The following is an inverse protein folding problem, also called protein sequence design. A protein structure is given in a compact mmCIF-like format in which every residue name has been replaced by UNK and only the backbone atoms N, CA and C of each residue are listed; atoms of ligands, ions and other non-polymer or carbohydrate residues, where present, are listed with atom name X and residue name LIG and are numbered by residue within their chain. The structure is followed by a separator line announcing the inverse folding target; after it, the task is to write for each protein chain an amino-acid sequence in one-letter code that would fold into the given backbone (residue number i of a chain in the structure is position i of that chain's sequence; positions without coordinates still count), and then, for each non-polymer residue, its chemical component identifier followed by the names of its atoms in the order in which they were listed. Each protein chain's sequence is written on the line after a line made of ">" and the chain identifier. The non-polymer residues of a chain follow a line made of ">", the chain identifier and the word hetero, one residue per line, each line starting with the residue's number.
data_IF_635923982238
#
_entry.id   IF_635923982238
#
_cell.length_a   1.000
_cell.length_b   1.000
_cell.length_c   1.000
_cell.angle_alpha   90.00
_cell.angle_beta   90.00
_cell.angle_gamma   90.00
#
_symmetry.space_group_name_H-M   'P 1'
#
loop_
_entity.id
_entity.type
_entity.pdbx_description
1 polymer ?
#
# COMPACT_ATOMS: atom_id res chain seq x y z
N UNK A 1 6.41 12.94 39.68
CA UNK A 1 6.98 12.26 38.98
C UNK A 1 7.41 13.69 37.83
N UNK A 2 8.77 13.32 37.76
CA UNK A 2 9.51 14.26 36.66
C UNK A 2 8.54 13.91 35.23
N UNK A 3 8.23 15.30 34.34
CA UNK A 3 7.88 15.20 33.32
C UNK A 3 8.85 14.60 32.21
N UNK A 4 9.73 14.49 32.75
CA UNK A 4 11.03 13.82 31.69
C UNK A 4 11.16 11.99 31.39
N UNK A 5 10.11 11.47 32.72
CA UNK A 5 10.53 10.51 32.76
C UNK A 5 9.34 9.94 32.25
N UNK A 6 7.98 10.46 31.73
CA UNK A 6 7.18 9.90 30.58
C UNK A 6 7.03 10.42 29.39
N UNK A 7 8.28 11.23 28.83
CA UNK A 7 8.77 11.43 27.48
C UNK A 7 9.58 10.13 27.01
N UNK A 8 10.61 9.98 28.00
CA UNK A 8 11.02 8.93 27.93
C UNK A 8 10.86 7.21 27.85
N UNK A 9 9.49 7.18 28.41
CA UNK A 9 8.46 5.95 28.47
C UNK A 9 7.53 5.54 27.05
N UNK A 10 7.43 7.05 26.50
CA UNK A 10 6.46 6.89 25.22
C UNK A 10 8.09 6.39 24.31
N UNK A 11 9.17 7.17 24.00
CA UNK A 11 10.15 6.96 23.62
C UNK A 11 10.64 5.48 23.28
N UNK A 12 10.39 4.75 24.79
CA UNK A 12 10.91 3.50 24.56
C UNK A 12 10.12 2.46 24.03
N UNK A 13 8.80 2.95 24.24
CA UNK A 13 7.75 2.20 23.81
C UNK A 13 7.65 1.80 21.93
N UNK A 14 8.08 3.00 21.33
CA UNK A 14 8.33 3.06 19.98
C UNK A 14 9.62 2.76 19.22
N UNK A 15 10.82 2.56 19.82
CA UNK A 15 11.31 1.57 19.44
C UNK A 15 11.50 0.11 19.38
N UNK A 16 10.68 -0.36 20.69
CA UNK A 16 10.74 -2.35 20.42
C UNK A 16 9.56 -3.07 19.89
N UNK A 17 9.46 -2.22 18.51
CA UNK A 17 8.85 -3.44 17.64
C UNK A 17 9.18 -3.32 15.99
N UNK A 18 10.68 -3.85 15.90
CA UNK A 18 10.99 -4.19 15.16
C UNK A 18 12.03 -6.08 15.15
N UNK A 19 10.54 -6.82 15.21
CA UNK A 19 11.08 -8.22 14.74
C UNK A 19 10.61 -8.69 13.85
N UNK A 20 11.94 -8.75 12.97
CA UNK A 20 11.59 -9.14 11.42
C UNK A 20 11.88 -10.50 11.59
N UNK A 21 10.55 -11.12 10.80
CA UNK A 21 10.24 -12.45 10.75
C UNK A 21 10.89 -12.80 9.55
N UNK A 22 12.08 -13.47 9.28
CA UNK A 22 12.64 -14.09 7.86
C UNK A 22 12.44 -15.45 7.84
N UNK A 23 11.31 -14.62 6.70
CA UNK A 23 10.72 -15.24 5.36
C UNK A 23 11.61 -15.46 4.15
N UNK A 24 11.92 -16.45 3.31
CA UNK A 24 13.11 -16.83 2.84
C UNK A 24 12.49 -15.50 1.29
N UNK A 25 13.13 -14.47 1.39
CA UNK A 25 12.91 -12.85 0.43
C UNK A 25 13.50 -12.84 -0.96
N UNK A 26 12.93 -13.14 -1.96
CA UNK A 26 13.36 -12.78 -3.33
C UNK A 26 14.13 -11.21 -3.01
N UNK A 27 14.98 -10.61 -3.93
CA UNK A 27 15.69 -9.52 -4.08
C UNK A 27 16.38 -9.78 -5.19
N UNK A 28 16.95 -7.95 -5.23
CA UNK A 28 17.38 -7.57 -7.18
C UNK A 28 18.83 -8.04 -7.24
N UNK A 29 19.14 -8.25 -5.36
CA UNK A 29 20.68 -8.84 -5.65
C UNK A 29 20.62 -10.40 -5.41
N UNK A 30 19.70 -11.43 -5.48
CA UNK A 30 19.32 -12.80 -5.77
C UNK A 30 19.39 -13.02 -7.09
N UNK A 31 20.47 -13.74 -7.95
CA UNK A 31 20.52 -14.32 -9.10
C UNK A 31 19.24 -15.10 -8.88
N UNK A 32 18.66 -15.04 -10.25
CA UNK A 32 17.48 -15.94 -11.07
C UNK A 32 17.99 -17.10 -10.95
N UNK A 33 19.25 -17.52 -11.54
CA UNK A 33 19.57 -19.05 -11.39
C UNK A 33 19.25 -20.05 -10.57
N UNK A 34 18.30 -20.13 -9.54
CA UNK A 34 18.03 -20.84 -9.05
C UNK A 34 16.51 -21.48 -9.43
N UNK A 35 15.94 -20.71 -10.32
CA UNK A 35 14.71 -21.40 -11.07
C UNK A 35 15.21 -22.29 -11.96
N UNK A 36 15.37 -23.88 -11.46
CA UNK A 36 14.93 -24.52 -13.11
C UNK A 36 13.33 -24.81 -13.44
N UNK A 37 13.30 -23.67 -13.82
CA UNK A 37 12.25 -23.06 -14.64
C UNK A 37 11.81 -22.92 -15.71
N UNK A 38 11.06 -23.39 -17.00
CA UNK A 38 11.51 -22.64 -18.29
C UNK A 38 10.79 -21.65 -18.53
N UNK A 39 12.03 -20.59 -18.57
CA UNK A 39 11.46 -19.18 -18.99
C UNK A 39 11.39 -18.99 -19.96
N UNK A 40 10.63 -18.90 -20.82
CA UNK A 40 10.24 -18.63 -22.39
C UNK A 40 11.00 -17.75 -22.85
N UNK A 41 12.38 -16.69 -21.95
CA UNK A 41 12.94 -15.48 -22.69
C UNK A 41 14.30 -16.05 -22.11
N UNK A 42 15.53 -14.74 -22.64
CA UNK A 42 15.82 -14.23 -21.90
C UNK A 42 16.02 -13.40 -21.13
N UNK A 43 16.65 -14.08 -19.91
CA UNK A 43 16.68 -13.28 -18.34
C UNK A 43 18.05 -12.11 -17.87
N UNK A 44 19.15 -12.47 -18.77
CA UNK A 44 20.26 -11.45 -18.68
C UNK A 44 20.02 -10.42 -18.68
N UNK A 45 18.97 -10.12 -19.21
CA UNK A 45 19.24 -8.32 -19.42
C UNK A 45 17.66 -7.70 -18.75
N UNK A 46 17.29 -8.48 -17.74
CA UNK A 46 15.81 -7.50 -16.96
C UNK A 46 17.02 -7.03 -16.08
N UNK A 47 15.99 -5.87 -15.85
CA UNK A 47 16.10 -4.66 -15.01
C UNK A 47 15.15 -5.29 -13.80
N UNK A 48 15.75 -5.10 -12.48
CA UNK A 48 14.75 -5.47 -11.28
C UNK A 48 14.79 -3.97 -10.27
N UNK A 49 13.47 -4.02 -9.55
CA UNK A 49 13.07 -2.90 -8.85
C UNK A 49 12.20 -3.42 -7.44
N UNK A 50 12.31 -3.23 -6.68
CA UNK A 50 11.64 -3.81 -5.26
C UNK A 50 10.11 -2.65 -5.33
N UNK A 51 9.45 -3.21 -6.23
CA UNK A 51 8.31 -2.19 -6.10
C UNK A 51 7.39 -2.51 -5.25
N UNK A 52 7.16 -3.33 -4.15
CA UNK A 52 6.47 -3.03 -2.71
C UNK A 52 7.40 -4.06 -1.66
N UNK A 53 8.32 -3.15 -1.26
CA UNK A 53 9.29 -4.03 0.16
C UNK A 53 8.13 -4.46 1.19
N UNK A 54 7.07 -3.66 1.37
CA UNK A 54 6.09 -4.35 2.58
C UNK A 54 5.41 -5.61 2.30
N UNK A 55 5.65 -6.20 1.48
CA UNK A 55 5.10 -7.34 0.87
C UNK A 55 5.90 -8.02 -0.12
N UNK A 56 7.53 -7.89 0.14
CA UNK A 56 8.34 -8.56 -0.55
C UNK A 56 7.76 -8.46 -2.10
N UNK A 57 7.78 -7.24 -2.46
CA UNK A 57 7.48 -8.20 -4.00
C UNK A 57 7.90 -6.96 -5.50
N UNK A 58 8.94 -7.91 -5.64
CA UNK A 58 9.79 -8.06 -7.21
C UNK A 58 9.24 -7.71 -8.55
N UNK A 59 9.65 -7.07 -9.30
CA UNK A 59 8.99 -6.85 -10.59
C UNK A 59 10.45 -6.70 -11.13
N UNK A 60 10.76 -7.54 -12.18
CA UNK A 60 12.16 -7.73 -13.15
C UNK A 60 11.23 -7.19 -14.78
N UNK A 61 11.82 -6.55 -15.47
CA UNK A 61 11.28 -6.44 -16.42
C UNK A 61 12.51 -6.47 -17.57
N UNK A 62 12.48 -6.55 -18.77
CA UNK A 62 13.18 -5.94 -20.42
C UNK A 62 12.18 -6.08 -20.99
N UNK A 63 12.78 -4.81 -22.25
CA UNK A 63 12.51 -4.71 -23.67
C UNK A 63 13.03 -6.02 -24.56
N UNK A 64 12.31 -7.15 -24.86
CA UNK A 64 12.82 -8.13 -25.79
C UNK A 64 12.87 -8.15 -27.50
N UNK A 65 11.95 -7.09 -27.49
CA UNK A 65 12.00 -6.32 -28.98
C UNK A 65 11.14 -4.74 -28.74
N UNK A 66 11.24 -4.55 -30.42
CA UNK A 66 10.51 -3.29 -30.63
C UNK A 66 9.38 -3.60 -30.03
N UNK A 67 8.57 -4.09 -30.12
CA UNK A 67 7.09 -4.39 -29.64
C UNK A 67 6.65 -5.26 -28.79
N UNK A 68 7.79 -6.37 -28.16
CA UNK A 68 7.47 -7.17 -26.89
C UNK A 68 8.32 -6.37 -25.83
N UNK A 69 7.41 -7.11 -24.51
CA UNK A 69 8.08 -6.47 -22.86
C UNK A 69 8.04 -7.70 -22.29
N UNK A 70 9.41 -8.16 -21.71
CA UNK A 70 9.67 -9.41 -20.50
C UNK A 70 9.42 -9.13 -18.92
N UNK A 71 8.21 -9.82 -18.93
CA UNK A 71 8.37 -9.09 -17.30
C UNK A 71 8.11 -10.87 -16.38
N UNK A 72 8.72 -10.57 -15.25
CA UNK A 72 8.85 -11.57 -13.88
C UNK A 72 8.81 -10.43 -12.71
N UNK A 73 7.20 -11.27 -12.04
CA UNK A 73 6.33 -10.36 -11.20
C UNK A 73 6.87 -11.38 -9.85
N UNK A 74 7.58 -11.54 -8.70
CA UNK A 74 7.89 -12.40 -8.20
C UNK A 74 7.26 -11.61 -6.32
N UNK A 75 6.20 -12.88 -5.47
CA UNK A 75 5.80 -12.59 -4.51
C UNK A 75 5.57 -13.40 -3.78
N UNK A 76 5.49 -13.64 -2.34
CA UNK A 76 5.76 -14.41 -1.11
C UNK A 76 4.12 -15.09 -1.42
N UNK A 77 4.33 -16.44 -0.65
CA UNK A 77 3.34 -17.38 -1.26
C UNK A 77 2.21 -17.64 -0.09
N UNK A 78 3.48 -17.10 1.64
CA UNK A 78 2.62 -16.79 2.76
C UNK A 78 2.06 -15.28 2.64
N UNK A 79 0.89 -14.57 3.24
CA UNK A 79 -0.08 -16.00 4.54
C UNK A 79 -1.02 -16.43 3.16
N UNK A 80 -0.78 -17.30 2.22
CA UNK A 80 -2.05 -17.71 1.30
C UNK A 80 -2.85 -16.84 0.52
N UNK A 81 -2.95 -15.99 0.08
CA UNK A 81 -3.20 -15.11 -0.62
C UNK A 81 -2.88 -14.51 -2.05
N UNK A 82 -3.67 -14.45 -3.03
CA UNK A 82 -3.51 -13.81 -4.26
C UNK A 82 -2.50 -13.09 -4.29
N UNK A 83 -1.53 -12.48 -5.34
CA UNK A 83 -0.95 -11.00 -5.93
C UNK A 83 -1.23 -10.86 -7.03
N UNK A 84 -1.47 -9.47 -7.23
CA UNK A 84 -1.95 -8.90 -8.67
C UNK A 84 -0.58 -8.16 -9.07
N UNK A 85 -0.73 -8.26 -10.10
CA UNK A 85 -0.22 -6.79 -11.00
C UNK A 85 -0.97 -6.02 -11.94
N UNK A 86 -1.46 -4.88 -12.04
CA UNK A 86 -2.35 -4.01 -12.88
C UNK A 86 -1.44 -2.73 -14.06
N UNK A 87 -2.21 -2.61 -14.72
CA UNK A 87 -1.83 -2.12 -15.81
C UNK A 87 -2.39 -0.89 -15.96
N UNK A 88 -1.96 0.35 -15.32
CA UNK A 88 -3.52 1.51 -15.38
C UNK A 88 -2.84 2.65 -16.09
N UNK A 89 -3.74 3.56 -16.78
CA UNK A 89 -3.34 4.90 -17.67
C UNK A 89 -2.82 5.74 -16.68
N UNK A 90 -4.16 5.75 -15.60
CA UNK A 90 -3.88 7.06 -14.18
C UNK A 90 -2.94 6.62 -13.15
N UNK A 91 -3.33 5.43 -12.64
CA UNK A 91 -2.65 4.57 -11.66
C UNK A 91 -3.69 4.10 -10.65
N UNK A 92 -4.85 4.43 -11.33
CA UNK A 92 -6.25 3.69 -10.52
C UNK A 92 -6.60 2.64 -10.87
N UNK A 93 -7.38 1.94 -10.03
CA UNK A 93 -7.20 0.37 -10.36
C UNK A 93 -8.77 0.07 -11.62
N UNK A 94 -9.68 1.24 -11.33
CA UNK A 94 -10.48 1.17 -12.36
C UNK A 94 -10.25 1.76 -13.69
N UNK A 95 -10.58 0.98 -14.44
CA UNK A 95 -10.16 0.82 -15.87
C UNK A 95 -8.78 0.54 -16.14
N UNK A 96 -8.48 -0.11 -15.04
CA UNK A 96 -6.94 -0.69 -15.57
C UNK A 96 -7.21 -2.04 -15.75
N UNK A 97 -5.63 -2.98 -16.35
CA UNK A 97 -5.83 -4.73 -16.42
C UNK A 97 -5.31 -5.22 -15.88
N UNK A 98 -5.26 -6.29 -14.97
CA UNK A 98 -5.05 -6.96 -13.88
C UNK A 98 -4.73 -8.31 -14.31
N UNK A 99 -3.36 -9.02 -13.88
CA UNK A 99 -2.99 -9.79 -14.01
C UNK A 99 -2.38 -10.69 -12.83
N UNK A 100 -3.55 -11.66 -12.00
CA UNK A 100 -3.13 -12.21 -10.50
C UNK A 100 -3.21 -13.62 -10.77
N UNK A 101 -1.92 -14.00 -10.01
CA UNK A 101 -1.59 -15.22 -9.85
C UNK A 101 -1.58 -15.90 -8.34
N UNK A 102 -2.13 -16.94 -7.51
CA UNK A 102 -2.13 -17.25 -6.38
C UNK A 102 -1.70 -18.50 -6.67
N UNK A 103 -0.94 -19.67 -5.12
CA UNK A 103 -1.72 -21.08 -5.05
C UNK A 103 -1.87 -21.07 -4.25
N UNK A 104 -3.54 -22.26 -3.69
CA UNK A 104 -4.11 -22.22 -2.81
C UNK A 104 -3.38 -23.43 -1.55
N UNK A 105 -2.33 -24.27 -2.66
CA UNK A 105 -1.85 -25.04 -1.88
C UNK A 105 -0.24 -25.93 -2.76
N UNK A 106 0.27 -26.51 -2.74
CA UNK A 106 1.85 -27.31 -3.19
C UNK A 106 1.09 -27.64 -4.85
N UNK A 107 0.95 -27.20 -5.94
CA UNK A 107 0.86 -27.70 -7.05
C UNK A 107 -0.63 -27.60 -7.71
N UNK A 108 -1.53 -26.34 -6.57
CA UNK A 108 -2.85 -26.21 -6.97
C UNK A 108 -2.87 -24.46 -7.35
N UNK A 109 -1.87 -23.78 -8.14
CA UNK A 109 -1.65 -23.04 -8.50
C UNK A 109 -2.47 -22.31 -9.91
N UNK A 110 -3.26 -20.82 -10.07
CA UNK A 110 -3.43 -20.53 -10.77
C UNK A 110 -3.23 -19.03 -11.11
N UNK A 111 -3.61 -18.80 -12.49
CA UNK A 111 -3.20 -17.38 -13.04
C UNK A 111 -4.46 -17.48 -13.83
N UNK A 112 -4.95 -15.68 -13.71
CA UNK A 112 -5.87 -15.19 -14.71
C UNK A 112 -5.77 -13.84 -14.73
N UNK A 113 -6.50 -13.04 -15.88
CA UNK A 113 -6.37 -12.06 -16.46
C UNK A 113 -8.00 -11.43 -15.80
N UNK A 114 -7.93 -9.67 -15.81
CA UNK A 114 -8.95 -9.72 -15.52
C UNK A 114 -9.24 -8.17 -15.68
N UNK A 115 -10.29 -7.44 -16.27
CA UNK A 115 -10.75 -5.81 -16.48
C UNK A 115 -11.30 -5.38 -15.45
N UNK A 116 -10.56 -4.26 -14.43
CA UNK A 116 -11.21 -3.65 -13.62
C UNK A 116 -11.92 -2.53 -13.92
N UNK A 117 -13.13 -2.99 -14.61
CA UNK A 117 -13.73 -1.89 -15.16
C UNK A 117 -14.40 -1.22 -13.92
N UNK A 118 -14.44 -1.35 -13.03
CA UNK A 118 -15.41 -1.23 -11.27
C UNK A 118 -15.33 -1.79 -10.51
N UNK A 119 -15.91 -1.14 -9.09
CA UNK A 119 -15.66 -1.88 -7.65
C UNK A 119 -16.68 -2.64 -7.43
N UNK A 120 -17.48 -3.06 -8.45
CA UNK A 120 -19.07 -4.18 -8.02
C UNK A 120 -18.35 -5.23 -8.61
N UNK A 121 -18.78 -6.38 -8.41
CA UNK A 121 -18.12 -7.75 -8.84
C UNK A 121 -18.70 -8.26 -10.41
N UNK A 122 -19.96 -7.63 -10.82
CA UNK A 122 -20.14 -7.48 -11.87
C UNK A 122 -19.48 -6.82 -12.97
N UNK A 123 -18.50 -5.99 -12.35
CA UNK A 123 -17.53 -4.90 -13.32
C UNK A 123 -16.13 -5.22 -13.08
N UNK A 124 -15.60 -6.47 -12.38
CA UNK A 124 -14.56 -6.62 -13.11
C UNK A 124 -14.57 -8.30 -13.59
N UNK A 125 -14.45 -7.91 -15.35
CA UNK A 125 -14.27 -9.00 -15.82
C UNK A 125 -13.12 -10.12 -16.20
N UNK A 126 -12.88 -11.23 -16.08
CA UNK A 126 -12.31 -12.40 -15.87
C UNK A 126 -12.09 -12.91 -17.57
N UNK A 127 -10.88 -12.75 -17.78
CA UNK A 127 -10.84 -12.75 -19.23
C UNK A 127 -10.66 -11.95 -19.91
N UNK A 128 -10.52 -10.98 -19.42
CA UNK A 128 -10.32 -9.69 -20.23
C UNK A 128 -9.29 -9.27 -20.07
N UNK A 129 -8.64 -8.43 -20.98
CA UNK A 129 -7.34 -7.31 -21.13
C UNK A 129 -7.65 -6.33 -22.03
N UNK A 130 -6.93 -5.74 -21.36
CA UNK A 130 -6.56 -4.65 -22.58
C UNK A 130 -5.01 -4.44 -23.33
N UNK A 131 -4.51 -5.31 -22.57
CA UNK A 131 -3.10 -6.10 -22.73
C UNK A 131 -3.08 -7.31 -23.78
N UNK A 132 -1.88 -6.93 -24.93
CA UNK A 132 -1.70 -8.12 -25.37
C UNK A 132 -0.82 -9.04 -24.66
N UNK A 133 -1.40 -10.42 -23.77
CA UNK A 133 -0.43 -10.77 -22.75
C UNK A 133 -0.47 -12.11 -24.23
N UNK A 134 1.58 -12.64 -23.50
CA UNK A 134 1.92 -14.08 -24.84
C UNK A 134 2.90 -14.75 -23.42
N UNK A 135 2.55 -15.58 -23.66
CA UNK A 135 3.81 -16.84 -23.01
C UNK A 135 4.01 -16.91 -21.41
N UNK A 136 2.58 -16.53 -21.03
CA UNK A 136 2.02 -16.54 -19.67
C UNK A 136 1.69 -17.53 -18.63
N UNK A 137 3.06 -17.84 -17.77
CA UNK A 137 2.56 -18.56 -16.47
C UNK A 137 2.98 -18.26 -15.60
N UNK A 138 2.49 -18.68 -14.27
CA UNK A 138 2.42 -19.52 -12.90
C UNK A 138 3.50 -20.09 -12.76
N UNK A 139 4.42 -20.14 -11.92
CA UNK A 139 5.23 -20.88 -11.78
C UNK A 139 5.89 -20.70 -10.10
N UNK A 140 5.84 -21.96 -9.09
CA UNK A 140 6.43 -21.93 -7.89
C UNK A 140 7.43 -22.01 -8.08
N UNK A 141 8.49 -21.42 -7.20
CA UNK A 141 9.96 -21.34 -7.66
C UNK A 141 10.46 -22.22 -6.10
N UNK A 142 9.71 -21.90 -4.93
CA UNK A 142 10.30 -22.68 -4.02
C UNK A 142 8.68 -22.90 -3.61
N UNK A 143 8.76 -23.75 -2.15
CA UNK A 143 7.56 -23.90 -1.37
C UNK A 143 7.16 -22.13 -0.79
N UNK A 144 7.79 -21.26 -1.36
CA UNK A 144 7.31 -19.98 -0.33
C UNK A 144 7.12 -18.60 -0.99
N UNK A 145 7.88 -18.87 -2.35
CA UNK A 145 8.02 -17.75 -3.57
C UNK A 145 6.88 -18.36 -4.93
N UNK A 146 6.28 -17.32 -5.34
CA UNK A 146 6.09 -17.58 -6.84
C UNK A 146 6.18 -16.70 -7.88
N UNK A 147 6.13 -17.09 -8.82
CA UNK A 147 6.15 -16.33 -9.97
C UNK A 147 5.60 -15.74 -10.99
N UNK A 148 4.74 -14.97 -11.42
CA UNK A 148 4.20 -14.58 -12.69
C UNK A 148 5.32 -14.43 -13.77
N UNK A 149 5.42 -15.41 -14.71
CA UNK A 149 6.19 -14.84 -15.99
C UNK A 149 5.31 -14.91 -16.86
N UNK A 150 5.47 -13.36 -17.76
CA UNK A 150 4.69 -13.27 -19.01
C UNK A 150 5.17 -12.30 -19.84
N UNK A 151 4.94 -12.05 -21.17
CA UNK A 151 5.43 -11.04 -22.36
C UNK A 151 3.69 -10.35 -22.30
N UNK A 152 4.23 -8.94 -22.77
CA UNK A 152 3.14 -8.29 -23.42
C UNK A 152 3.70 -7.65 -24.82
N UNK A 153 2.90 -8.14 -25.82
CA UNK A 153 3.28 -6.75 -26.63
C UNK A 153 2.65 -5.51 -26.72
N UNK A 154 3.95 -4.54 -27.32
CA UNK A 154 2.99 -3.08 -27.17
C UNK A 154 4.46 -2.85 -27.17
N UNK A 155 4.50 -1.57 -27.78
CA UNK A 155 6.03 -0.59 -28.01
C UNK A 155 5.81 0.20 -26.89
N UNK A 156 5.56 0.37 -25.53
CA UNK A 156 5.95 0.66 -24.32
C UNK A 156 4.46 0.69 -23.55
N UNK A 157 4.84 -0.27 -22.42
CA UNK A 157 3.58 -0.77 -21.49
C UNK A 157 3.44 0.74 -20.92
N UNK A 158 2.04 0.56 -19.77
CA UNK A 158 1.78 1.29 -19.30
C UNK A 158 3.24 1.40 -17.83
N UNK A 159 3.50 3.22 -17.27
CA UNK A 159 4.43 3.39 -16.69
C UNK A 159 4.24 3.51 -15.12
N UNK A 160 2.58 3.54 -15.34
CA UNK A 160 1.46 3.52 -13.59
C UNK A 160 1.45 1.91 -13.36
N UNK A 161 1.99 1.05 -12.15
CA UNK A 161 1.74 -0.06 -12.14
C UNK A 161 1.06 -0.19 -10.89
N UNK A 162 -0.12 -1.18 -10.61
CA UNK A 162 -0.94 -1.31 -9.64
C UNK A 162 -0.22 -2.80 -8.92
N UNK A 163 0.28 -2.78 -7.55
CA UNK A 163 -0.05 -4.34 -6.66
C UNK A 163 -1.02 -3.95 -5.50
N UNK A 164 -1.82 -5.74 -5.79
CA UNK A 164 -2.57 -5.49 -4.59
C UNK A 164 -2.38 -7.23 -4.18
N UNK A 165 -2.84 -7.38 -2.79
CA UNK A 165 -2.43 -8.28 -2.01
C UNK A 165 -4.28 -8.73 -1.99
N UNK A 166 -4.38 -10.38 -1.98
CA UNK A 166 -5.74 -10.68 -1.89
C UNK A 166 -6.10 -11.05 -0.26
N UNK A 167 -7.41 -11.44 -0.06
CA UNK A 167 -7.46 -12.14 1.64
C UNK A 167 -6.86 -13.10 1.59
N UNK A 168 -6.12 -13.42 2.65
CA UNK A 168 -5.43 -14.72 3.05
C UNK A 168 -6.86 -16.30 2.88
N UNK A 169 -6.62 -17.12 2.73
CA UNK A 169 -7.20 -18.01 1.92
C UNK A 169 -8.58 -17.75 0.89
N UNK A 170 -8.41 -16.73 0.49
CA UNK A 170 -9.35 -16.55 -0.32
C UNK A 170 -8.62 -16.18 -1.83
N UNK A 171 -9.48 -17.15 -2.72
CA UNK A 171 -8.35 -17.14 -4.14
C UNK A 171 -9.83 -17.04 -5.41
N UNK A 172 -9.42 -16.67 -6.09
CA UNK A 172 -10.41 -16.60 -8.07
C UNK A 172 -9.72 -17.96 -8.33
N UNK A 173 -10.78 -18.72 -7.79
CA UNK A 173 -10.83 -20.13 -8.06
C UNK A 173 -11.45 -21.06 -8.36
N UNK A 174 -11.76 -22.26 -9.42
CA UNK A 174 -12.79 -22.59 -10.28
C UNK A 174 -14.18 -22.45 -8.93
N UNK A 175 -15.36 -22.74 -9.64
CA UNK A 175 -15.58 -22.36 -11.23
C UNK A 175 -15.60 -21.36 -11.50
N UNK A 176 -16.25 -20.13 -10.57
CA UNK A 176 -16.73 -18.64 -11.23
C UNK A 176 -14.84 -17.91 -11.11
N UNK A 177 -14.26 -17.98 -10.59
CA UNK A 177 -13.10 -16.94 -10.64
C UNK A 177 -13.30 -15.84 -10.18
N UNK A 178 -14.21 -15.47 -9.37
CA UNK A 178 -14.36 -14.19 -8.97
C UNK A 178 -13.18 -13.46 -8.26
N UNK A 179 -12.78 -12.46 -8.33
CA UNK A 179 -11.51 -11.90 -8.02
C UNK A 179 -12.32 -10.94 -6.29
N UNK A 180 -11.69 -11.72 -5.19
CA UNK A 180 -12.15 -11.06 -4.26
C UNK A 180 -11.34 -9.66 -3.78
N UNK A 181 -11.79 -8.69 -3.15
CA UNK A 181 -11.61 -7.35 -2.97
C UNK A 181 -9.73 -7.64 -2.02
N UNK A 182 -8.60 -7.20 -2.69
CA UNK A 182 -7.70 -6.53 -1.60
C UNK A 182 -7.81 -6.38 -0.50
N UNK A 183 -7.00 -6.53 0.65
CA UNK A 183 -6.93 -6.08 1.95
C UNK A 183 -5.85 -5.36 1.84
N UNK A 184 -4.77 -4.93 0.52
CA UNK A 184 -4.20 -4.23 0.73
C UNK A 184 -3.59 -3.61 -0.48
N UNK A 185 -3.36 -2.49 -1.06
CA UNK A 185 -2.85 -1.92 -2.80
C UNK A 185 -1.86 -0.88 -2.45
N UNK A 186 -0.82 -0.87 -3.46
CA UNK A 186 0.10 0.30 -4.03
C UNK A 186 -0.17 0.72 -5.38
N UNK A 187 -0.33 1.54 -6.08
CA UNK A 187 0.58 1.92 -7.48
C UNK A 187 1.92 2.97 -7.47
N UNK A 188 2.79 2.12 -8.37
CA UNK A 188 3.89 3.13 -8.49
C UNK A 188 4.03 3.19 -9.75
N UNK A 189 5.29 4.10 -10.14
CA UNK A 189 5.34 4.31 -11.17
C UNK A 189 6.39 4.18 -11.62
N UNK A 190 6.80 3.16 -12.78
CA UNK A 190 8.08 2.56 -13.49
C UNK A 190 8.66 3.56 -14.48
N UNK A 191 9.72 3.76 -14.34
CA UNK A 191 10.85 4.22 -15.32
C UNK A 191 11.39 3.10 -16.35
N UNK A 192 10.80 2.76 -17.15
CA UNK A 192 11.45 1.23 -17.93
C UNK A 192 13.12 1.85 -18.54
N UNK A 193 13.54 2.83 -18.62
CA UNK A 193 14.89 3.09 -19.03
C UNK A 193 15.79 3.01 -17.47
N UNK A 194 15.09 2.69 -16.58
CA UNK A 194 16.31 2.84 -15.64
C UNK A 194 15.66 1.61 -15.00
N UNK A 195 16.28 0.93 -14.04
CA UNK A 195 16.09 0.03 -13.15
C UNK A 195 14.92 0.28 -11.98
N UNK A 196 14.63 1.87 -11.84
CA UNK A 196 14.04 1.93 -10.74
C UNK A 196 12.52 2.53 -11.11
N UNK A 197 11.92 2.27 -9.68
CA UNK A 197 10.70 2.15 -9.63
C UNK A 197 10.66 3.74 -8.11
N UNK A 198 9.43 4.64 -8.57
CA UNK A 198 9.20 6.00 -8.03
C UNK A 198 7.95 5.59 -7.48
N UNK A 199 7.58 5.60 -6.36
CA UNK A 199 6.55 5.53 -5.63
C UNK A 199 6.07 6.65 -5.60
N UNK A 200 4.79 7.09 -5.99
CA UNK A 200 4.03 8.07 -5.31
C UNK A 200 4.02 8.34 -4.43
N UNK A 201 5.26 8.97 -4.00
CA UNK A 201 5.36 8.98 -1.74
C UNK A 201 4.47 10.05 -1.64
N UNK A 202 3.95 10.61 -2.57
CA UNK A 202 3.03 12.24 -2.36
C UNK A 202 1.86 11.93 -1.88
N UNK A 203 1.01 10.62 -1.72
CA UNK A 203 -0.10 10.41 -1.16
C UNK A 203 -0.17 9.67 -0.30
N UNK A 204 1.46 8.85 0.06
CA UNK A 204 1.67 8.36 1.38
C UNK A 204 1.96 9.30 2.29
N UNK A 205 2.96 9.88 1.74
CA UNK A 205 3.33 11.11 2.89
C UNK A 205 2.55 12.04 3.24
N UNK A 206 1.15 12.19 2.60
CA UNK A 206 0.61 13.13 2.98
C UNK A 206 -0.93 12.33 4.06
N UNK A 207 -1.26 10.97 3.63
CA UNK A 207 -1.92 10.09 4.64
C UNK A 207 -1.26 9.81 6.37
N UNK A 208 0.01 9.98 5.80
CA UNK A 208 1.02 9.60 7.31
C UNK A 208 0.99 11.31 7.88
N UNK A 209 1.13 12.00 7.44
CA UNK A 209 1.19 13.61 7.85
C UNK A 209 -0.64 14.10 8.51
N UNK A 210 -1.26 13.33 7.86
CA UNK A 210 -2.72 14.14 8.35
C UNK A 210 -2.71 12.46 9.50
N UNK A 211 -2.43 11.46 9.41
CA UNK A 211 -2.34 10.38 10.84
C UNK A 211 -1.71 10.98 12.01
N UNK A 212 -0.33 11.58 11.68
CA UNK A 212 0.66 12.27 12.81
C UNK A 212 -0.24 13.08 13.37
N UNK A 213 -0.36 14.63 12.47
CA UNK A 213 -1.21 15.57 12.49
C UNK A 213 -2.01 15.21 13.53
N UNK A 214 -2.98 14.28 13.57
CA UNK A 214 -4.08 13.90 14.15
C UNK A 214 -4.30 13.50 15.23
N UNK A 215 -3.57 13.04 15.56
CA UNK A 215 -3.42 11.85 16.81
C UNK A 215 -2.58 13.18 17.69
N UNK A 216 -1.01 13.35 17.26
CA UNK A 216 -0.40 14.61 18.18
C UNK A 216 -1.64 15.67 18.92
N UNK A 217 -2.15 16.65 17.63
CA UNK A 217 -3.10 17.27 17.66
C UNK A 217 -4.54 17.19 18.64
N UNK A 218 -4.97 16.71 18.33
CA UNK A 218 -6.56 16.37 19.14
C UNK A 218 -6.65 14.96 20.04
N UNK A 219 -5.62 14.15 19.63
CA UNK A 219 -5.43 13.13 20.60
C UNK A 219 -4.93 13.75 22.03
N UNK A 220 -3.22 13.76 21.67
CA UNK A 220 -2.61 13.66 22.74
C UNK A 220 -2.16 15.00 23.25
N UNK A 221 -2.20 16.48 22.65
CA UNK A 221 -2.09 17.62 23.21
C UNK A 221 -3.43 17.89 23.71
N UNK A 222 -5.01 17.94 23.26
CA UNK A 222 -6.07 18.12 23.64
C UNK A 222 -6.30 17.22 24.97
N UNK A 223 -5.55 16.08 25.08
CA UNK A 223 -5.76 15.23 26.62
C UNK A 223 -4.89 16.04 27.64
N UNK A 224 -3.42 16.15 27.41
CA UNK A 224 -2.95 17.11 28.02
C UNK A 224 -3.08 18.88 28.74
N UNK A 225 -3.86 19.28 27.51
CA UNK A 225 -4.20 20.39 27.94
C UNK A 225 -5.68 20.17 29.23
N UNK A 226 -6.21 19.10 29.09
CA UNK A 226 -7.65 19.11 29.79
C UNK A 226 -7.07 18.39 31.08
N UNK A 227 -5.96 17.89 31.37
CA UNK A 227 -5.22 17.48 32.41
C UNK A 227 -4.81 18.31 33.53
N UNK A 228 -4.09 19.81 32.84
CA UNK A 228 -3.87 21.02 33.15
C UNK A 228 -4.48 21.69 33.74
N UNK A 229 -5.96 22.09 33.00
CA UNK A 229 -6.78 22.15 33.67
C UNK A 229 -7.16 21.48 34.83
N UNK A 230 -7.81 20.58 35.03
CA UNK A 230 -8.51 19.59 35.93
C UNK A 230 -7.33 19.75 37.24
N UNK A 231 -5.66 18.97 37.02
CA UNK A 231 -4.97 19.35 38.24
C UNK A 231 -3.67 20.35 38.61
N UNK A 232 -4.08 21.46 38.33
CA UNK A 232 -2.83 22.90 38.03
C UNK A 232 -3.52 24.04 38.51
N UNK A 233 -5.46 23.99 38.76
CA UNK A 233 -5.47 25.41 38.84
C UNK A 233 -5.12 26.11 40.36
N UNK A 234 -4.27 25.34 41.47
CA UNK A 234 -4.04 26.04 42.36
C UNK A 234 -2.91 26.94 42.07
N UNK A 235 -2.39 26.97 41.26
CA UNK A 235 -0.94 27.56 40.71
C UNK A 235 -1.64 28.88 39.03
N UNK A 236 -2.26 29.77 39.47
CA UNK A 236 -3.65 30.51 38.99
C UNK A 236 -2.16 31.94 38.97
N UNK A 237 -2.11 32.71 37.84
CA UNK A 237 -2.80 32.32 36.18
C UNK A 237 -1.69 31.29 35.37
N UNK A 238 -0.85 30.95 36.05
CA UNK A 238 -0.14 30.18 34.94
C UNK A 238 -0.90 28.77 34.50
N UNK A 239 -1.71 28.03 35.12
CA UNK A 239 -2.54 26.70 34.56
C UNK A 239 -3.72 27.25 33.55
N UNK A 240 -4.12 28.68 33.73
CA UNK A 240 -4.52 29.31 32.20
C UNK A 240 -4.13 29.27 31.10
N UNK A 241 -2.67 29.78 31.28
CA UNK A 241 -2.01 30.42 30.18
C UNK A 241 -0.99 28.77 29.35
N UNK A 242 -1.23 27.91 30.55
CA UNK A 242 -0.86 26.78 30.25
C UNK A 242 -1.65 25.90 29.45
N UNK A 243 -3.12 25.85 29.57
CA UNK A 243 -3.99 24.62 28.83
C UNK A 243 -4.40 25.90 27.85
N UNK A 244 -4.73 27.22 27.86
CA UNK A 244 -4.71 27.96 26.56
C UNK A 244 -4.02 27.81 25.69
N UNK A 245 -2.72 27.68 25.98
CA UNK A 245 -1.96 27.57 24.83
C UNK A 245 -1.55 26.23 24.10
N UNK A 246 -1.73 24.96 25.22
CA UNK A 246 -1.81 23.58 24.48
C UNK A 246 -2.95 23.42 23.63
N UNK A 247 -4.17 23.66 24.17
CA UNK A 247 -5.59 23.57 23.64
C UNK A 247 -5.51 24.21 22.23
N UNK A 248 -4.52 25.52 21.83
CA UNK A 248 -4.83 26.06 20.77
C UNK A 248 -3.50 25.55 19.84
N UNK A 249 -2.60 25.09 20.53
CA UNK A 249 -1.59 24.07 19.26
C UNK A 249 -2.01 22.78 19.03
N UNK A 250 -3.17 22.49 19.68
CA UNK A 250 -3.60 21.08 20.03
C UNK A 250 -4.68 21.31 18.28
N UNK A 251 -5.26 22.32 18.81
CA UNK A 251 -6.34 22.39 17.89
C UNK A 251 -6.10 22.88 16.31
N UNK A 252 -5.16 23.70 16.47
CA UNK A 252 -4.83 24.26 15.00
C UNK A 252 -3.49 23.20 14.67
N UNK A 253 -3.19 22.22 15.18
CA UNK A 253 -2.39 21.41 14.86
C UNK A 253 -3.58 19.86 14.14
N UNK A 254 -4.66 19.92 14.39
CA UNK A 254 -5.80 19.15 14.02
C UNK A 254 -6.09 20.03 13.00
N UNK A 255 -6.30 21.12 12.74
CA UNK A 255 -6.82 21.53 11.67
C UNK A 255 -6.07 21.51 10.63
N UNK A 256 -5.11 21.60 10.84
CA UNK A 256 -3.67 20.78 9.40
C UNK A 256 -3.57 20.21 9.14
N UNK A 257 -4.05 18.99 10.21
CA UNK A 257 -4.19 17.50 9.95
C UNK A 257 -5.41 16.71 8.68
N UNK A 258 -6.40 17.92 8.94
CA UNK A 258 -7.86 17.26 8.87
C UNK A 258 -7.42 17.76 7.20
N UNK A 259 -6.88 19.32 7.06
CA UNK A 259 -6.94 19.78 5.25
C UNK A 259 -5.93 19.14 4.82
N UNK A 260 -4.75 18.65 5.65
CA UNK A 260 -3.84 17.28 4.58
C UNK A 260 -4.44 15.87 3.99
N UNK A 261 -5.55 15.56 5.10
CA UNK A 261 -6.64 14.63 4.66
C UNK A 261 -7.38 15.02 3.46
N UNK A 262 -8.28 16.23 3.77
CA UNK A 262 -9.02 16.67 2.35
C UNK A 262 -8.16 16.52 0.88
N UNK A 263 -7.15 17.54 1.22
CA UNK A 263 -5.89 17.05 -0.06
C UNK A 263 -5.79 15.67 -0.60
N UNK A 264 -6.08 14.95 0.47
CA UNK A 264 -5.79 13.36 0.06
C UNK A 264 -6.83 12.90 -0.69
N UNK A 265 -8.15 13.65 -0.40
CA UNK A 265 -9.13 13.19 -0.63
C UNK A 265 -10.30 13.46 -2.43
N UNK A 266 -9.39 12.85 -3.30
CA UNK A 266 -10.03 13.82 -4.32
C UNK A 266 -11.00 11.83 -4.58
N UNK A 267 -11.17 10.79 -4.10
CA UNK A 267 -11.82 10.10 -4.87
C UNK A 267 -12.29 8.87 -4.05
N UNK A 268 -11.46 8.67 -2.80
CA UNK A 268 -11.73 7.69 -1.88
C UNK A 268 -13.22 8.05 -0.63
N UNK A 269 -13.92 6.87 -0.99
CA UNK A 269 -15.34 6.91 -0.56
C UNK A 269 -15.00 6.27 1.05
N UNK A 270 -14.77 6.91 2.15
CA UNK A 270 -14.61 7.11 3.55
C UNK A 270 -15.58 7.83 3.90
N UNK A 271 -16.93 7.83 3.63
CA UNK A 271 -17.77 8.81 4.70
C UNK A 271 -17.73 8.64 5.57
N UNK A 272 -18.03 7.52 6.49
CA UNK A 272 -18.00 7.46 8.10
C UNK A 272 -16.92 8.60 9.06
N UNK A 273 -15.85 8.29 8.76
CA UNK A 273 -14.18 8.93 9.15
C UNK A 273 -14.59 10.51 8.70
N UNK A 274 -15.19 10.78 7.42
CA UNK A 274 -15.49 12.34 7.21
C UNK A 274 -16.26 12.85 8.13
N UNK A 275 -17.87 11.91 8.49
CA UNK A 275 -18.55 12.37 9.03
C UNK A 275 -17.99 12.91 10.34
N UNK A 276 -17.70 11.72 11.23
CA UNK A 276 -16.88 11.32 12.54
C UNK A 276 -16.03 12.62 12.36
N UNK A 277 -15.12 12.86 11.75
CA UNK A 277 -14.08 13.82 11.62
C UNK A 277 -14.75 15.71 12.06
N UNK A 278 -15.82 15.88 10.58
CA UNK A 278 -16.68 16.85 10.60
C UNK A 278 -17.35 17.26 12.20
N UNK A 279 -17.59 16.20 13.04
CA UNK A 279 -18.33 16.47 13.78
C UNK A 279 -17.41 16.94 15.28
N UNK A 280 -16.71 16.45 15.01
CA UNK A 280 -15.04 16.18 16.04
C UNK A 280 -14.59 18.12 15.75
N UNK A 281 -14.25 18.39 14.25
CA UNK A 281 -14.21 19.98 13.83
C UNK A 281 -15.22 20.64 14.72
N UNK A 282 -16.51 20.78 14.52
CA UNK A 282 -17.55 21.52 15.12
C UNK A 282 -17.61 21.63 16.57
N UNK A 283 -17.43 20.58 17.30
CA UNK A 283 -17.26 20.00 18.62
C UNK A 283 -16.00 21.30 19.11
N UNK A 284 -14.93 20.92 18.55
CA UNK A 284 -13.73 22.05 18.25
C UNK A 284 -13.74 23.42 18.38
N UNK A 285 -14.10 23.84 17.60
CA UNK A 285 -14.99 25.48 17.41
C UNK A 285 -15.87 25.95 18.42
N UNK A 286 -16.75 24.85 19.00
CA UNK A 286 -17.66 25.32 20.35
C UNK A 286 -16.62 25.15 21.52
N UNK A 287 -15.78 24.42 21.51
CA UNK A 287 -14.64 24.24 23.37
C UNK A 287 -14.69 25.19 23.70
N UNK A 288 -13.73 25.93 22.18
CA UNK A 288 -12.69 27.12 22.57
C UNK A 288 -13.09 28.20 22.52
N UNK A 289 -14.52 28.82 22.66
CA UNK A 289 -15.39 29.39 23.12
C UNK A 289 -15.35 29.71 24.09
#
# INVERSE_FOLDING_TARGET
>A
MKLTSFCQIILFIMLYSSSTFVTSQDSCSSKLQQLQLPIPFDTSSLLCSSVWPAHSFILRYAKASSDVWSFIFSFPLDPKAYAAIGFSKDGSMVGSSAIVGWMPSPGAGGMKYYYLGGKSKDEVIKDRSDLYIMNASFVPATGSLGYLIFQLKTTQPSSNLIFAIGPNGQFPDYPSYDLPKHIDETSVTIDYSKGGSTKNNSKLNLRRSHGVLNIMGWSILMIIGSIIARYFKERDPMWFYLHASIQAFGFLAGILGVLCGLLLDRNLEVTHHKNVAFLIIILGFLQVN
#
